data_IF_661482214269
#
_entry.id   IF_661482214269
#
_cell.length_a   1.000
_cell.length_b   1.000
_cell.length_c   1.000
_cell.angle_alpha   90.00
_cell.angle_beta   90.00
_cell.angle_gamma   90.00
#
_symmetry.space_group_name_H-M   'P 1'
#
loop_
_entity.id
_entity.type
_entity.pdbx_description
1 polymer ?
#
# COMPACT_ATOMS: atom_id res chain seq x y z
N UNK A 1 8.37 11.59 -15.76
CA UNK A 1 8.58 12.91 -15.63
C UNK A 1 7.49 12.97 -14.53
N UNK A 2 8.24 13.72 -13.14
CA UNK A 2 7.04 13.89 -12.36
C UNK A 2 6.45 15.32 -12.93
N UNK A 3 5.68 15.53 -12.30
CA UNK A 3 5.02 16.68 -12.38
C UNK A 3 4.35 17.13 -11.26
N UNK A 4 4.82 18.33 -10.64
CA UNK A 4 4.08 18.75 -9.02
C UNK A 4 3.91 20.38 -9.29
N UNK A 5 2.52 20.50 -8.91
CA UNK A 5 2.08 22.02 -8.50
C UNK A 5 1.68 22.28 -6.93
N UNK A 6 1.98 23.24 -6.99
CA UNK A 6 2.11 23.81 -5.50
C UNK A 6 1.58 25.41 -5.36
N UNK A 7 0.17 25.71 -4.39
CA UNK A 7 -0.31 26.61 -4.24
C UNK A 7 0.71 27.04 -3.05
N UNK A 8 0.64 28.54 -3.09
CA UNK A 8 1.44 29.35 -1.86
C UNK A 8 0.33 30.67 -1.75
N UNK A 9 -0.22 30.78 -0.31
CA UNK A 9 -0.62 32.17 0.00
C UNK A 9 0.54 32.83 0.57
N UNK A 10 0.89 33.86 0.16
CA UNK A 10 2.37 35.04 1.18
C UNK A 10 1.51 36.22 0.66
N UNK A 11 1.93 37.26 1.95
CA UNK A 11 1.80 38.41 2.15
C UNK A 11 3.09 38.82 2.21
N UNK A 12 3.85 39.66 1.71
CA UNK A 12 5.08 40.79 2.18
C UNK A 12 4.83 41.26 3.36
N UNK A 13 5.93 41.49 4.21
CA UNK A 13 6.02 41.96 5.57
C UNK A 13 6.20 43.78 5.30
N UNK A 14 5.17 43.89 6.05
CA UNK A 14 4.66 45.72 5.39
C UNK A 14 5.97 46.66 6.25
N UNK A 15 6.77 46.35 6.96
CA UNK A 15 7.77 46.86 7.41
C UNK A 15 8.97 47.39 6.71
N UNK A 16 9.44 46.23 5.72
CA UNK A 16 10.27 46.65 4.99
C UNK A 16 10.08 46.75 3.14
N UNK A 17 8.90 46.38 2.69
CA UNK A 17 8.75 46.64 1.49
C UNK A 17 9.45 47.44 0.54
N UNK A 18 10.11 47.38 0.32
CA UNK A 18 10.60 48.51 -0.94
C UNK A 18 10.21 47.99 -2.68
N UNK A 19 9.44 48.48 -2.68
CA UNK A 19 8.57 48.55 -3.95
C UNK A 19 9.23 48.27 -5.70
N UNK A 20 11.00 48.44 -5.74
CA UNK A 20 11.76 48.98 -6.77
C UNK A 20 12.42 47.24 -6.62
N UNK A 21 12.04 45.91 -6.04
CA UNK A 21 12.28 44.79 -5.74
C UNK A 21 11.65 43.77 -7.26
N UNK A 22 11.84 43.28 -7.86
CA UNK A 22 12.01 42.61 -8.50
C UNK A 22 10.86 40.95 -8.10
N UNK A 23 9.57 40.68 -8.26
CA UNK A 23 9.68 39.61 -7.41
C UNK A 23 10.06 38.07 -7.50
N UNK A 24 10.73 38.36 -5.93
CA UNK A 24 11.44 36.68 -6.14
C UNK A 24 11.05 35.58 -5.71
N UNK A 25 9.23 35.44 -5.77
CA UNK A 25 8.32 34.52 -5.39
C UNK A 25 8.81 33.18 -6.20
N UNK A 26 8.53 33.67 -7.24
CA UNK A 26 8.86 32.09 -8.72
C UNK A 26 10.28 31.39 -8.07
N UNK A 27 11.28 32.33 -7.83
CA UNK A 27 12.23 31.73 -7.57
C UNK A 27 12.45 30.79 -6.86
N UNK A 28 12.31 31.28 -5.58
CA UNK A 28 12.11 29.86 -4.35
C UNK A 28 11.44 28.86 -4.36
N UNK A 29 10.00 29.67 -5.21
CA UNK A 29 9.67 28.11 -4.94
C UNK A 29 9.93 27.00 -5.68
N UNK A 30 10.33 27.33 -6.66
CA UNK A 30 11.08 26.52 -8.59
C UNK A 30 12.00 25.90 -7.23
N UNK A 31 12.75 26.72 -6.86
CA UNK A 31 14.12 25.61 -6.11
C UNK A 31 13.74 24.75 -4.95
N UNK A 32 12.88 24.99 -4.20
CA UNK A 32 12.46 24.22 -2.73
C UNK A 32 12.03 23.07 -3.39
N UNK A 33 11.04 23.12 -4.65
CA UNK A 33 10.21 22.30 -5.19
C UNK A 33 11.41 20.91 -6.27
N UNK A 34 12.40 21.80 -6.57
CA UNK A 34 13.30 20.62 -7.02
C UNK A 34 14.32 19.98 -6.14
N UNK A 35 14.40 20.11 -4.49
CA UNK A 35 15.15 19.98 -3.90
C UNK A 35 14.39 18.79 -2.96
N UNK A 36 13.20 19.24 -2.60
CA UNK A 36 12.40 18.13 -2.26
C UNK A 36 12.05 16.98 -3.08
N UNK A 37 11.79 17.02 -4.63
CA UNK A 37 11.25 15.95 -5.21
C UNK A 37 12.47 15.41 -5.61
N UNK A 38 13.70 15.80 -5.59
CA UNK A 38 15.32 15.32 -5.64
C UNK A 38 14.99 14.42 -3.92
N UNK A 39 14.55 14.61 -2.97
CA UNK A 39 14.48 13.45 -1.46
C UNK A 39 13.59 12.42 -1.12
N UNK A 40 12.37 12.74 -2.31
CA UNK A 40 11.47 11.42 -1.97
C UNK A 40 11.17 10.46 -2.95
N UNK A 41 11.21 9.56 -2.64
CA UNK A 41 10.57 8.68 -4.19
C UNK A 41 8.99 8.92 -4.46
N UNK A 42 8.97 8.43 -5.68
CA UNK A 42 7.44 8.86 -6.36
C UNK A 42 6.20 8.19 -5.47
N UNK A 43 6.17 6.77 -5.05
CA UNK A 43 5.57 6.62 -3.67
C UNK A 43 5.36 7.40 -2.65
N UNK A 44 6.16 7.25 -2.16
CA UNK A 44 6.36 8.56 -0.83
C UNK A 44 5.54 10.24 -1.22
N UNK A 45 5.46 10.59 -1.80
CA UNK A 45 4.99 11.60 -2.49
C UNK A 45 3.67 11.55 -2.32
N UNK A 46 3.03 10.18 -2.57
CA UNK A 46 1.49 10.05 -2.42
C UNK A 46 1.26 9.91 -1.45
N UNK A 47 1.96 8.75 -0.69
CA UNK A 47 0.99 8.21 0.72
C UNK A 47 1.53 9.32 2.23
N UNK A 48 2.47 9.87 1.56
CA UNK A 48 3.08 10.90 3.00
C UNK A 48 2.92 12.29 2.16
N UNK A 49 2.59 12.38 1.55
CA UNK A 49 2.17 13.66 1.21
C UNK A 49 1.81 15.05 2.15
N UNK A 50 1.44 14.66 3.86
CA UNK A 50 1.53 15.48 4.84
C UNK A 50 2.92 15.61 5.08
N UNK A 51 3.40 14.98 5.22
CA UNK A 51 4.69 14.77 5.68
C UNK A 51 5.78 15.70 4.71
N UNK A 52 5.32 15.47 3.79
CA UNK A 52 6.11 15.87 2.46
C UNK A 52 5.71 17.82 2.51
N UNK A 53 4.23 17.82 2.72
CA UNK A 53 4.13 19.12 2.48
C UNK A 53 4.68 20.13 3.89
N UNK A 54 4.60 19.28 5.30
CA UNK A 54 5.32 20.03 6.37
C UNK A 54 6.66 20.48 6.02
N UNK A 55 7.24 19.76 5.73
CA UNK A 55 8.61 20.19 4.89
C UNK A 55 9.17 20.90 4.12
N UNK A 56 8.12 21.39 2.78
CA UNK A 56 8.22 21.59 2.01
C UNK A 56 7.41 23.37 2.19
N UNK A 57 6.75 23.39 3.70
CA UNK A 57 6.65 24.61 4.61
C UNK A 57 7.60 25.04 5.05
N UNK A 58 8.55 24.39 6.24
CA UNK A 58 9.48 24.11 6.78
C UNK A 58 10.69 25.18 5.95
N UNK A 59 10.74 24.47 4.58
CA UNK A 59 11.88 24.91 4.12
C UNK A 59 11.89 26.15 3.39
N UNK A 60 10.58 26.35 2.89
CA UNK A 60 10.01 27.89 2.00
C UNK A 60 10.15 28.78 3.22
N UNK A 61 9.56 28.85 4.16
CA UNK A 61 9.38 29.65 5.50
C UNK A 61 11.08 29.99 5.73
N UNK A 62 11.76 29.41 5.90
CA UNK A 62 13.26 29.37 5.71
C UNK A 62 13.93 30.41 4.56
N UNK A 63 13.25 30.32 4.03
CA UNK A 63 13.93 30.81 2.59
C UNK A 63 13.27 31.99 2.44
N UNK A 64 12.23 32.26 3.17
CA UNK A 64 10.87 33.58 2.66
C UNK A 64 11.69 34.48 3.73
N UNK A 65 12.50 33.72 4.95
CA UNK A 65 12.79 35.12 5.59
C UNK A 65 13.67 36.00 5.14
N UNK A 66 14.73 35.66 3.95
CA UNK A 66 15.67 36.18 3.44
C UNK A 66 15.40 37.21 2.54
N UNK A 67 14.01 37.19 2.45
CA UNK A 67 13.54 37.73 1.23
C UNK A 67 12.17 38.64 2.01
N UNK A 68 12.38 38.81 3.64
CA UNK A 68 10.59 39.63 4.42
C UNK A 68 9.08 39.06 4.22
N UNK A 69 9.08 37.93 3.26
CA UNK A 69 8.01 37.17 3.23
C UNK A 69 7.36 36.41 3.44
N UNK A 70 6.13 36.53 4.58
CA UNK A 70 5.20 35.68 5.69
C UNK A 70 4.60 34.76 4.22
N UNK A 71 4.35 33.54 4.91
CA UNK A 71 3.97 32.69 4.63
C UNK A 71 2.70 32.02 5.12
N UNK A 72 1.40 31.79 4.17
CA UNK A 72 0.40 31.84 5.15
C UNK A 72 0.19 30.33 5.23
N UNK A 73 -0.42 29.94 3.97
CA UNK A 73 -0.28 28.47 3.62
C UNK A 73 0.52 28.14 2.42
N UNK A 74 1.07 26.94 2.56
CA UNK A 74 1.35 26.01 1.00
C UNK A 74 0.37 24.23 1.04
N UNK A 75 0.28 24.63 0.15
CA UNK A 75 -0.69 23.12 -0.22
C UNK A 75 0.07 22.24 -1.58
N UNK A 76 0.24 21.30 -1.86
CA UNK A 76 0.50 20.80 -3.22
C UNK A 76 -1.09 20.46 -3.72
N UNK A 77 -1.55 20.56 -4.94
CA UNK A 77 -2.13 20.63 -5.76
C UNK A 77 -2.61 20.15 -6.80
N UNK A 78 -1.83 19.77 -7.62
CA UNK A 78 -1.80 18.52 -8.67
C UNK A 78 -0.09 17.86 -8.35
N UNK A 79 -0.23 16.38 -8.49
CA UNK A 79 0.47 15.53 -8.88
C UNK A 79 0.41 14.29 -9.79
N UNK A 80 1.00 14.64 -10.61
CA UNK A 80 1.32 13.48 -12.44
C UNK A 80 2.34 13.32 -12.49
N UNK A 81 2.11 11.54 -12.93
CA UNK A 81 3.16 11.05 -13.74
C UNK A 81 3.35 10.96 -14.75
N UNK A 82 4.54 10.95 -15.39
CA UNK A 82 4.50 10.32 -16.85
C UNK A 82 3.77 8.78 -17.19
N UNK A 83 3.23 8.35 -18.51
CA UNK A 83 2.92 7.08 -18.11
C UNK A 83 3.61 6.24 -18.28
N UNK A 84 4.49 6.45 -18.10
CA UNK A 84 5.75 5.13 -18.19
C UNK A 84 6.07 5.05 -16.27
N UNK A 85 5.95 5.75 -15.82
CA UNK A 85 5.99 5.34 -14.31
C UNK A 85 4.72 4.88 -13.52
N UNK A 86 3.60 5.22 -14.07
CA UNK A 86 2.67 4.27 -13.72
C UNK A 86 2.52 3.21 -13.55
N UNK A 87 2.83 2.74 -15.15
CA UNK A 87 2.42 1.49 -15.62
C UNK A 87 3.90 0.54 -14.60
N UNK A 88 4.87 1.03 -14.70
CA UNK A 88 5.87 0.16 -14.08
C UNK A 88 5.29 0.24 -12.39
N UNK A 89 4.91 1.22 -11.65
CA UNK A 89 3.91 1.30 -10.60
C UNK A 89 3.68 0.05 -10.80
N UNK A 90 2.22 0.44 -11.70
CA UNK A 90 0.85 -0.76 -11.28
C UNK A 90 1.48 -2.01 -12.06
N UNK A 91 2.48 -2.73 -12.55
CA UNK A 91 3.02 -3.97 -13.02
C UNK A 91 3.36 -4.90 -11.56
N UNK A 92 4.52 -3.70 -10.75
CA UNK A 92 5.02 -4.12 -9.57
C UNK A 92 3.91 -4.52 -8.13
N UNK A 93 2.90 -3.78 -8.30
CA UNK A 93 1.87 -3.87 -7.29
C UNK A 93 1.13 -5.17 -8.00
N UNK A 94 0.60 -5.58 -9.70
CA UNK A 94 -0.19 -6.45 -9.85
C UNK A 94 0.77 -7.72 -8.90
N UNK A 95 2.19 -7.79 -9.38
CA UNK A 95 2.84 -8.85 -9.33
C UNK A 95 3.25 -9.40 -8.00
N UNK A 96 3.13 -8.31 -6.87
CA UNK A 96 3.34 -8.55 -5.57
C UNK A 96 1.59 -9.23 -5.14
N UNK A 97 0.68 -8.60 -5.67
CA UNK A 97 -0.73 -9.24 -5.51
C UNK A 97 -0.59 -10.60 -5.91
N UNK A 98 0.09 -11.04 -7.24
CA UNK A 98 -0.59 -12.22 -7.49
C UNK A 98 0.55 -13.19 -6.73
N UNK A 99 1.68 -13.16 -6.20
CA UNK A 99 2.53 -13.52 -5.14
C UNK A 99 2.04 -13.64 -4.33
N UNK A 100 0.83 -12.94 -3.17
CA UNK A 100 0.51 -13.30 -2.08
C UNK A 100 -0.86 -14.22 -2.06
N UNK A 101 -1.59 -13.86 -3.42
CA UNK A 101 -2.92 -14.82 -3.66
C UNK A 101 -1.98 -16.49 -4.04
N UNK A 102 -0.75 -16.56 -5.12
CA UNK A 102 0.00 -17.91 -5.07
C UNK A 102 0.27 -18.38 -3.74
N UNK A 103 0.90 -17.84 -2.61
CA UNK A 103 1.23 -18.44 -1.45
C UNK A 103 -0.31 -18.81 -0.61
N UNK A 104 -0.98 -17.60 -0.73
CA UNK A 104 -2.07 -18.12 0.43
C UNK A 104 -3.19 -19.54 -0.19
N UNK A 105 -3.32 -19.83 -1.93
CA UNK A 105 -3.71 -20.58 -2.46
C UNK A 105 -2.97 -22.33 -1.81
N UNK A 106 -1.31 -22.14 -2.50
CA UNK A 106 -0.72 -23.03 -1.51
C UNK A 106 -0.78 -23.80 -0.03
N UNK A 107 -0.98 -22.37 0.72
CA UNK A 107 -0.69 -22.83 2.78
C UNK A 107 -2.09 -23.39 2.68
N UNK A 108 -3.79 -22.81 1.87
CA UNK A 108 -5.06 -23.35 1.73
C UNK A 108 -4.75 -25.40 1.12
N UNK A 109 -4.12 -25.41 0.31
CA UNK A 109 -3.73 -26.93 -0.22
C UNK A 109 -3.60 -27.94 0.59
N UNK A 110 -2.24 -27.49 1.37
CA UNK A 110 -1.45 -28.16 2.46
C UNK A 110 -2.11 -28.54 3.47
N UNK A 111 -3.32 -27.42 4.02
CA UNK A 111 -3.69 -27.85 5.03
C UNK A 111 -5.14 -28.74 4.62
N UNK A 112 -5.93 -28.57 3.57
CA UNK A 112 -7.07 -29.62 2.75
C UNK A 112 -6.49 -31.43 2.90
N UNK A 113 -4.97 -31.58 2.44
CA UNK A 113 -4.12 -32.50 2.26
C UNK A 113 -3.83 -33.08 3.78
N UNK A 114 -3.85 -32.27 4.56
CA UNK A 114 -3.65 -32.66 6.59
C UNK A 114 -4.53 -33.31 6.55
N UNK A 115 -5.45 -32.57 6.51
CA UNK A 115 -7.11 -32.71 7.05
C UNK A 115 -7.48 -34.21 6.43
N UNK A 116 -7.67 -34.45 4.98
CA UNK A 116 -7.66 -35.42 4.32
C UNK A 116 -7.04 -36.64 4.92
N UNK A 117 -5.20 -36.87 5.17
CA UNK A 117 -4.79 -37.45 5.77
C UNK A 117 -5.11 -38.05 7.50
N UNK A 118 -5.37 -37.03 8.04
CA UNK A 118 -6.13 -37.61 9.29
C UNK A 118 -7.01 -38.35 9.50
N UNK A 119 -8.09 -38.23 8.16
CA UNK A 119 -9.41 -38.26 7.93
C UNK A 119 -9.39 -40.19 7.57
N UNK A 120 -8.23 -40.51 6.48
CA UNK A 120 -8.04 -41.72 5.91
C UNK A 120 -7.49 -42.86 7.27
N UNK A 121 -6.41 -41.94 7.80
CA UNK A 121 -6.19 -42.66 8.96
C UNK A 121 -7.08 -43.09 9.99
N UNK A 122 -7.74 -42.39 10.84
CA UNK A 122 -8.78 -42.43 11.60
C UNK A 122 -9.69 -43.84 11.01
N UNK A 123 -10.13 -43.59 9.68
CA UNK A 123 -11.18 -44.58 8.94
C UNK A 123 -10.37 -45.91 9.31
N UNK A 124 -9.34 -45.95 8.34
CA UNK A 124 -8.46 -47.37 8.62
C UNK A 124 -8.18 -48.05 10.42
N UNK A 125 -8.43 -47.20 11.56
CA UNK A 125 -7.79 -47.53 12.34
C UNK A 125 -9.57 -48.64 13.08
N UNK A 126 -10.60 -47.94 12.81
CA UNK A 126 -12.08 -48.07 13.26
C UNK A 126 -12.37 -49.22 12.26
N UNK A 127 -11.74 -49.31 10.93
CA UNK A 127 -12.12 -50.93 10.60
C UNK A 127 -11.19 -52.30 11.10
N UNK A 128 -9.70 -52.40 10.87
CA UNK A 128 -9.17 -52.66 11.88
C UNK A 128 -9.14 -53.19 13.55
N UNK A 129 -10.28 -52.53 14.36
CA UNK A 129 -10.35 -52.80 15.89
C UNK A 129 -11.99 -53.65 15.57
N UNK A 130 -12.36 -53.66 14.23
CA UNK A 130 -13.48 -54.86 14.86
C UNK A 130 -13.06 -56.12 14.02
N UNK A 131 -11.91 -56.56 13.75
CA UNK A 131 -11.64 -57.78 13.35
C UNK A 131 -10.99 -58.58 14.67
N UNK A 132 -11.07 -58.45 15.53
CA UNK A 132 -11.33 -59.78 16.85
C UNK A 132 -12.29 -59.66 17.73
N UNK A 133 -13.36 -60.86 17.42
CA UNK A 133 -14.23 -61.06 17.85
C UNK A 133 -14.91 -62.37 16.83
N UNK A 134 -14.38 -63.50 17.03
CA UNK A 134 -15.37 -64.79 16.26
C UNK A 134 -16.39 -65.04 16.70
N UNK A 135 -17.48 -64.86 16.77
CA UNK A 135 -19.08 -65.48 16.98
C UNK A 135 -19.82 -64.52 16.36
N UNK A 136 -20.67 -64.82 15.02
CA UNK A 136 -22.16 -64.58 14.96
C UNK A 136 -22.07 -64.16 12.95
N UNK A 137 -23.21 -64.89 12.57
CA UNK A 137 -23.61 -64.33 11.31
C UNK A 137 -24.06 -62.88 11.37
N UNK A 138 -23.72 -62.60 9.92
CA UNK A 138 -24.28 -62.04 8.84
C UNK A 138 -25.84 -60.84 9.68
N UNK A 139 -25.52 -59.00 9.67
CA UNK A 139 -26.69 -58.55 9.87
C UNK A 139 -26.04 -57.68 8.78
N UNK A 140 -26.74 -56.95 7.48
CA UNK A 140 -26.54 -56.32 6.56
C UNK A 140 -27.34 -55.00 7.10
N UNK A 141 -26.59 -54.16 7.53
CA UNK A 141 -27.13 -52.48 8.16
C UNK A 141 -27.00 -51.70 7.41
N UNK A 142 -27.85 -51.24 6.23
CA UNK A 142 -27.76 -50.12 5.68
C UNK A 142 -27.47 -49.14 6.01
N UNK A 143 -26.11 -48.50 5.51
CA UNK A 143 -25.73 -47.07 6.24
C UNK A 143 -25.87 -46.11 4.89
N UNK A 144 -27.43 -46.46 4.71
CA UNK A 144 -28.18 -45.13 4.24
C UNK A 144 -28.21 -43.59 4.58
N UNK A 145 -26.88 -42.98 5.09
CA UNK A 145 -26.78 -41.86 5.42
C UNK A 145 -25.85 -40.68 5.58
N UNK A 146 -25.15 -41.43 4.49
CA UNK A 146 -24.14 -39.64 3.86
C UNK A 146 -24.54 -39.00 2.67
N UNK A 147 -25.12 -38.38 2.70
CA UNK A 147 -25.71 -37.61 1.35
C UNK A 147 -24.64 -36.14 2.34
N UNK A 148 -24.37 -35.43 1.18
CA UNK A 148 -24.17 -34.37 1.28
C UNK A 148 -24.78 -33.72 -0.27
N UNK A 149 -25.76 -32.85 0.59
CA UNK A 149 -26.64 -31.78 -0.53
C UNK A 149 -25.36 -30.90 -1.37
N UNK A 150 -26.07 -31.01 -2.58
CA UNK A 150 -24.67 -29.71 -3.33
C UNK A 150 -25.61 -28.50 -2.98
#
# INVERSE_FOLDING_TARGET
MVNLTLRVLSRPEVSQFSPNLPNPRPRIRREILKAVVAQFNVDQLFTERPSVSALVRESLVRRAKDFNIVLDDVAITHLSYGAEISKAVERRETERSKFVVAKAEQEIGFDRAAIIRTEVTTCSLKNHSLITHPSHPFKEYDCLKCLPLW
#
